data_IF_590087714415
#
_entry.id   IF_590087714415
#
_cell.length_a   1.000
_cell.length_b   1.000
_cell.length_c   1.000
_cell.angle_alpha   90.00
_cell.angle_beta   90.00
_cell.angle_gamma   90.00
#
_symmetry.space_group_name_H-M   'P 1'
#
loop_
_entity.id
_entity.type
_entity.pdbx_description
1 polymer ?
#
# COMPACT_ATOMS: atom_id res chain seq x y z
N UNK A 1 47.92 -18.83 -65.19
CA UNK A 1 46.76 -18.46 -65.20
C UNK A 1 44.82 -19.00 -64.55
N UNK A 2 45.29 -18.54 -63.47
CA UNK A 2 44.73 -17.54 -62.52
C UNK A 2 45.87 -18.01 -61.26
N UNK A 3 46.43 -18.27 -60.91
CA UNK A 3 46.84 -18.65 -59.14
C UNK A 3 46.57 -17.99 -58.56
N UNK A 4 45.46 -18.02 -57.90
CA UNK A 4 44.76 -17.14 -56.71
C UNK A 4 45.88 -16.89 -56.03
N UNK A 5 46.49 -15.77 -55.51
CA UNK A 5 48.17 -15.99 -54.30
C UNK A 5 47.05 -16.55 -53.07
N UNK A 6 47.85 -17.41 -52.69
CA UNK A 6 47.48 -18.25 -51.04
C UNK A 6 47.54 -16.82 -50.20
N UNK A 7 47.82 -15.90 -50.64
CA UNK A 7 47.29 -15.15 -49.16
C UNK A 7 45.53 -14.66 -49.39
N UNK A 8 45.39 -14.48 -51.11
CA UNK A 8 43.74 -14.05 -51.03
C UNK A 8 42.86 -15.18 -50.81
N UNK A 9 43.41 -16.51 -51.18
CA UNK A 9 43.07 -17.77 -50.09
C UNK A 9 42.51 -17.87 -48.84
N UNK A 10 43.64 -17.42 -48.39
CA UNK A 10 44.23 -17.48 -46.93
C UNK A 10 42.90 -16.93 -46.24
N UNK A 11 42.46 -15.48 -46.56
CA UNK A 11 41.53 -14.31 -46.35
C UNK A 11 40.36 -14.68 -46.78
N UNK A 12 40.13 -15.68 -47.89
CA UNK A 12 38.88 -16.14 -47.99
C UNK A 12 38.02 -17.18 -46.96
N UNK A 13 39.68 -18.39 -46.48
CA UNK A 13 39.06 -19.74 -46.18
C UNK A 13 37.83 -19.20 -44.88
N UNK A 14 37.94 -18.72 -44.18
CA UNK A 14 37.00 -18.49 -43.25
C UNK A 14 35.40 -18.69 -43.89
N UNK A 15 34.99 -17.85 -45.14
CA UNK A 15 33.79 -17.55 -45.36
C UNK A 15 33.61 -19.23 -46.25
N UNK A 16 34.58 -19.17 -46.64
CA UNK A 16 34.36 -21.30 -47.71
C UNK A 16 34.05 -22.11 -46.21
N UNK A 17 34.53 -22.53 -45.44
CA UNK A 17 34.49 -23.23 -44.27
C UNK A 17 32.91 -22.70 -43.57
N UNK A 18 32.49 -21.51 -43.65
CA UNK A 18 30.72 -21.16 -43.07
C UNK A 18 29.98 -21.42 -44.47
N UNK A 19 30.50 -21.78 -45.82
CA UNK A 19 29.58 -22.01 -46.85
C UNK A 19 28.87 -20.63 -47.29
N UNK A 20 29.23 -19.46 -46.81
CA UNK A 20 28.67 -18.37 -47.89
C UNK A 20 29.63 -18.01 -48.64
N UNK A 21 30.46 -18.28 -49.66
CA UNK A 21 30.84 -17.98 -50.84
C UNK A 21 30.20 -18.70 -51.90
N UNK A 22 30.34 -17.77 -52.96
CA UNK A 22 29.51 -18.10 -53.99
C UNK A 22 30.16 -19.62 -54.71
N UNK A 23 29.33 -19.92 -55.77
CA UNK A 23 29.68 -21.33 -56.34
C UNK A 23 31.17 -21.18 -57.36
N UNK A 24 30.68 -19.81 -57.68
CA UNK A 24 32.64 -19.52 -58.66
C UNK A 24 33.73 -19.31 -58.03
N UNK A 25 33.36 -18.40 -56.96
CA UNK A 25 34.58 -18.73 -55.69
C UNK A 25 34.55 -20.35 -54.86
N UNK A 26 34.03 -20.98 -54.95
CA UNK A 26 34.30 -21.97 -54.16
C UNK A 26 35.04 -23.30 -55.25
N UNK A 27 34.56 -23.04 -56.37
CA UNK A 27 35.32 -23.82 -57.74
C UNK A 27 36.90 -23.60 -57.76
N UNK A 28 36.74 -22.17 -57.80
CA UNK A 28 38.45 -21.47 -57.48
C UNK A 28 39.65 -21.90 -56.14
N UNK A 29 38.93 -21.71 -54.80
CA UNK A 29 39.25 -22.28 -53.85
C UNK A 29 39.53 -24.06 -53.77
N UNK A 30 38.82 -24.63 -54.37
CA UNK A 30 38.71 -26.12 -54.61
C UNK A 30 40.02 -26.65 -55.62
N UNK A 31 40.43 -25.69 -56.88
CA UNK A 31 41.16 -26.29 -57.26
C UNK A 31 42.51 -25.68 -56.79
N UNK A 32 42.89 -24.46 -56.34
CA UNK A 32 43.93 -23.82 -55.11
C UNK A 32 44.20 -24.93 -54.39
N UNK A 33 43.27 -25.15 -53.80
CA UNK A 33 43.43 -26.26 -52.26
C UNK A 33 44.17 -28.28 -53.02
N UNK A 34 43.71 -28.20 -54.28
CA UNK A 34 44.18 -29.51 -55.07
C UNK A 34 45.49 -29.50 -54.95
N UNK A 35 46.45 -28.34 -55.35
CA UNK A 35 47.64 -28.28 -55.64
C UNK A 35 48.31 -27.52 -54.79
N UNK A 36 47.71 -26.77 -53.79
CA UNK A 36 48.47 -25.88 -52.35
C UNK A 36 48.51 -26.81 -51.12
N UNK A 37 49.90 -27.27 -50.81
CA UNK A 37 49.73 -28.23 -49.09
C UNK A 37 49.70 -26.80 -48.11
N UNK A 38 49.81 -26.05 -48.77
CA UNK A 38 49.87 -24.85 -47.50
C UNK A 38 48.48 -24.19 -47.23
N UNK A 39 47.87 -24.16 -47.67
CA UNK A 39 46.45 -23.26 -47.97
C UNK A 39 45.10 -24.69 -47.39
N UNK A 40 46.01 -26.22 -47.48
CA UNK A 40 45.56 -27.05 -47.05
C UNK A 40 45.84 -27.64 -45.52
N UNK A 41 46.48 -27.05 -45.29
CA UNK A 41 47.16 -27.39 -43.36
C UNK A 41 46.41 -25.89 -42.90
N UNK A 42 46.36 -24.52 -43.64
CA UNK A 42 45.45 -23.27 -43.08
C UNK A 42 44.00 -24.18 -43.12
N UNK A 43 43.48 -24.60 -43.95
CA UNK A 43 41.91 -24.94 -43.73
C UNK A 43 41.63 -25.90 -42.61
N UNK A 44 42.64 -27.14 -42.51
CA UNK A 44 42.62 -27.63 -41.28
C UNK A 44 42.43 -27.00 -40.20
N UNK A 45 43.71 -26.56 -40.14
CA UNK A 45 43.61 -25.39 -38.94
C UNK A 45 42.65 -24.85 -38.67
N UNK A 46 41.48 -24.27 -39.06
CA UNK A 46 40.49 -23.68 -39.26
C UNK A 46 39.18 -24.32 -38.97
N UNK A 47 39.34 -25.71 -39.57
CA UNK A 47 38.44 -26.25 -38.86
C UNK A 47 38.33 -27.08 -37.79
N UNK A 48 39.41 -26.95 -36.88
CA UNK A 48 39.25 -26.88 -35.48
C UNK A 48 38.49 -26.51 -34.97
N UNK A 49 38.01 -27.11 -33.41
CA UNK A 49 37.30 -26.42 -32.80
C UNK A 49 37.77 -25.52 -31.88
N UNK A 50 37.43 -24.11 -31.37
CA UNK A 50 38.01 -23.36 -30.84
C UNK A 50 38.26 -23.70 -29.46
N UNK A 51 39.24 -24.41 -28.92
CA UNK A 51 39.60 -24.38 -27.27
C UNK A 51 39.26 -23.18 -26.79
N UNK A 52 37.98 -23.01 -26.33
CA UNK A 52 37.61 -21.62 -25.29
C UNK A 52 38.32 -22.17 -24.01
N UNK A 53 39.17 -21.74 -23.54
CA UNK A 53 39.94 -21.82 -22.42
C UNK A 53 38.42 -21.38 -21.07
N UNK A 54 38.34 -22.58 -20.36
CA UNK A 54 37.61 -22.73 -19.40
C UNK A 54 37.58 -20.98 -18.42
N UNK A 55 38.18 -20.60 -18.63
CA UNK A 55 38.65 -19.01 -17.55
C UNK A 55 37.69 -17.73 -18.47
N UNK A 56 37.01 -18.17 -19.65
CA UNK A 56 35.93 -17.08 -20.16
C UNK A 56 34.59 -17.50 -19.32
N UNK A 57 34.08 -18.77 -18.90
CA UNK A 57 33.15 -19.17 -18.14
C UNK A 57 33.54 -17.90 -16.70
N UNK A 58 34.58 -18.62 -16.16
CA UNK A 58 34.63 -17.81 -14.79
C UNK A 58 34.15 -16.37 -14.26
N UNK A 59 34.50 -15.77 -16.17
CA UNK A 59 34.27 -13.95 -15.61
C UNK A 59 32.44 -14.46 -15.69
N UNK A 60 31.57 -14.69 -16.11
CA UNK A 60 30.50 -14.92 -16.25
C UNK A 60 29.83 -15.29 -15.48
N UNK A 61 30.20 -15.83 -14.16
CA UNK A 61 30.21 -16.37 -12.49
C UNK A 61 30.07 -15.08 -11.29
N UNK A 62 30.75 -14.30 -11.80
CA UNK A 62 30.93 -13.25 -10.72
C UNK A 62 30.09 -12.22 -11.17
N UNK A 63 28.98 -12.31 -11.59
CA UNK A 63 27.77 -11.98 -11.41
C UNK A 63 26.79 -12.28 -10.81
N UNK A 64 27.17 -13.43 -10.55
CA UNK A 64 26.09 -14.49 -9.76
C UNK A 64 25.86 -13.82 -8.04
N UNK A 65 27.21 -13.04 -7.62
CA UNK A 65 26.72 -12.22 -6.25
C UNK A 65 26.05 -11.47 -6.00
N UNK A 66 25.62 -10.20 -6.56
CA UNK A 66 24.85 -9.18 -7.12
C UNK A 66 23.53 -9.54 -7.33
N UNK A 67 23.33 -10.39 -8.21
CA UNK A 67 21.76 -10.49 -8.46
C UNK A 67 21.32 -11.40 -7.18
N UNK A 68 21.75 -12.00 -6.68
CA UNK A 68 21.18 -12.94 -5.41
C UNK A 68 21.18 -12.40 -3.88
N UNK A 69 22.58 -11.01 -4.10
CA UNK A 69 22.26 -9.29 -3.54
C UNK A 69 21.21 -8.71 -3.50
N UNK A 70 21.02 -8.41 -4.51
CA UNK A 70 19.59 -7.45 -4.89
C UNK A 70 18.90 -8.00 -4.69
N UNK A 71 18.28 -9.61 -4.92
CA UNK A 71 17.03 -10.38 -4.59
C UNK A 71 16.87 -10.12 -2.91
N UNK A 72 17.78 -10.56 -1.94
CA UNK A 72 18.19 -10.66 -0.89
C UNK A 72 17.49 -8.67 -0.14
N UNK A 73 18.28 -7.85 -0.61
CA UNK A 73 18.27 -6.57 -0.25
C UNK A 73 16.65 -5.74 -1.05
N UNK A 74 15.80 -6.93 -1.75
CA UNK A 74 14.67 -6.14 -2.41
C UNK A 74 13.55 -6.53 -1.57
N UNK A 75 13.94 -7.92 -0.65
CA UNK A 75 12.78 -8.56 0.27
C UNK A 75 13.03 -8.32 2.01
N UNK A 76 14.51 -7.73 2.18
CA UNK A 76 14.82 -6.84 3.32
C UNK A 76 14.13 -5.40 3.17
N UNK A 77 13.76 -4.69 2.13
CA UNK A 77 13.16 -3.79 1.89
C UNK A 77 12.01 -3.76 1.98
N UNK A 78 11.26 -4.50 1.28
CA UNK A 78 9.83 -5.57 1.39
C UNK A 78 9.44 -5.23 3.01
N UNK A 79 10.76 -6.45 3.73
CA UNK A 79 9.92 -7.06 4.92
C UNK A 79 10.01 -5.07 5.64
N UNK A 80 10.67 -4.45 5.88
CA UNK A 80 10.90 -2.74 6.47
C UNK A 80 9.74 -2.12 6.08
N UNK A 81 9.81 -2.23 4.89
CA UNK A 81 8.26 -1.28 4.29
C UNK A 81 6.84 -1.83 4.80
N UNK A 82 6.77 -3.13 4.93
CA UNK A 82 5.35 -3.86 5.25
C UNK A 82 5.77 -3.30 7.29
N UNK A 83 6.88 -3.52 7.48
CA UNK A 83 6.75 -3.31 9.02
C UNK A 83 6.78 -1.78 9.51
N UNK A 84 6.90 -1.45 8.87
CA UNK A 84 6.74 0.23 8.81
C UNK A 84 5.31 0.94 8.64
N UNK A 85 4.50 0.04 7.96
CA UNK A 85 3.10 0.22 7.54
C UNK A 85 2.50 -0.24 8.74
N UNK A 86 2.48 -1.82 9.20
CA UNK A 86 1.84 -1.78 10.49
C UNK A 86 2.12 -1.05 11.68
N UNK A 87 3.29 -0.80 11.60
CA UNK A 87 3.57 0.08 13.11
C UNK A 87 3.01 1.63 12.87
N UNK A 88 2.82 1.81 11.49
CA UNK A 88 1.57 3.33 11.49
C UNK A 88 0.63 3.31 11.84
N UNK A 89 0.07 2.08 10.98
CA UNK A 89 -1.59 1.37 11.56
C UNK A 89 -1.76 1.34 12.80
N UNK A 90 -0.56 1.16 13.59
CA UNK A 90 -1.04 0.49 15.24
C UNK A 90 -0.89 1.66 15.60
N UNK A 91 0.20 2.67 15.52
CA UNK A 91 0.72 4.52 16.04
C UNK A 91 -1.24 4.95 15.90
N UNK A 92 -0.97 5.30 14.60
CA UNK A 92 -2.63 5.81 14.31
C UNK A 92 -3.92 5.00 15.14
N UNK A 93 -4.23 3.84 14.80
CA UNK A 93 -4.93 3.60 16.05
C UNK A 93 -4.95 4.03 17.21
N UNK A 94 -3.77 3.53 17.70
CA UNK A 94 -3.47 3.94 19.34
C UNK A 94 -3.85 5.48 19.56
N UNK A 95 -3.64 6.50 18.63
CA UNK A 95 -3.95 7.94 18.82
C UNK A 95 -5.20 8.03 18.58
N UNK A 96 -6.17 7.43 17.97
CA UNK A 96 -7.73 7.54 17.54
C UNK A 96 -8.34 6.98 18.55
N UNK A 97 -8.26 5.63 18.93
CA UNK A 97 -8.86 4.78 19.81
C UNK A 97 -9.25 5.46 20.85
N UNK A 98 -8.74 6.25 22.32
CA UNK A 98 -9.01 6.63 22.92
C UNK A 98 -10.07 7.69 22.33
N UNK A 99 -10.38 8.44 21.57
CA UNK A 99 -11.34 9.32 21.34
C UNK A 99 -12.60 8.55 21.33
N UNK A 100 -12.57 7.31 20.98
CA UNK A 100 -14.05 6.58 20.30
C UNK A 100 -14.30 5.71 21.49
N UNK A 101 -13.41 4.98 22.77
CA UNK A 101 -13.68 4.25 23.87
C UNK A 101 -13.97 5.09 25.32
N UNK A 102 -14.15 6.75 25.30
CA UNK A 102 -13.60 7.44 26.30
C UNK A 102 -15.55 7.03 26.94
N UNK A 103 -16.23 6.58 26.34
CA UNK A 103 -17.46 5.86 26.74
C UNK A 103 -18.10 4.27 26.82
N UNK A 104 -16.50 3.47 26.81
CA UNK A 104 -16.78 2.36 26.74
C UNK A 104 -16.96 1.56 25.42
N UNK A 105 -18.02 1.27 25.97
CA UNK A 105 -18.66 0.38 24.46
C UNK A 105 -19.40 1.25 23.38
N UNK A 106 -18.63 1.59 21.96
CA UNK A 106 -18.99 2.77 21.37
C UNK A 106 -20.57 1.70 20.61
N UNK A 107 -21.06 0.57 20.40
CA UNK A 107 -22.10 -0.77 19.73
C UNK A 107 -23.32 0.29 20.06
N UNK A 108 -23.67 0.85 21.60
CA UNK A 108 -25.05 1.22 21.44
C UNK A 108 -25.24 2.46 20.96
N UNK A 109 -23.92 3.41 21.14
CA UNK A 109 -24.06 4.69 20.55
C UNK A 109 -24.15 5.00 18.60
N UNK A 110 -23.26 3.69 18.17
CA UNK A 110 -23.76 3.40 16.72
C UNK A 110 -24.74 3.11 16.57
N UNK A 111 -25.44 2.34 17.07
CA UNK A 111 -26.50 1.77 17.18
C UNK A 111 -27.71 2.88 16.82
N UNK A 112 -27.98 3.79 18.12
CA UNK A 112 -28.73 4.97 18.30
C UNK A 112 -28.65 6.16 16.90
N UNK A 113 -27.17 6.42 16.69
CA UNK A 113 -27.09 7.12 15.91
C UNK A 113 -27.53 6.98 14.52
N UNK A 114 -27.51 5.49 14.05
CA UNK A 114 -28.37 4.77 12.37
C UNK A 114 -29.37 5.03 12.74
N UNK A 115 -30.26 5.17 14.14
CA UNK A 115 -31.90 5.49 14.23
C UNK A 115 -32.23 7.14 14.00
N UNK A 116 -31.34 7.97 14.30
CA UNK A 116 -31.42 9.31 14.09
C UNK A 116 -31.78 9.99 12.34
N UNK A 117 -33.21 10.08 12.21
CA UNK A 117 -34.07 10.88 11.17
C UNK A 117 -34.08 11.99 11.72
N UNK A 118 -34.83 12.37 10.20
CA UNK A 118 -35.98 13.66 10.54
C UNK A 118 -37.17 13.92 11.17
N UNK A 119 -38.15 12.32 11.33
CA UNK A 119 -39.02 12.22 12.43
C UNK A 119 -38.19 12.18 13.64
N UNK A 120 -36.96 11.29 14.08
CA UNK A 120 -36.50 11.15 15.63
C UNK A 120 -35.30 11.86 15.64
N UNK A 121 -35.35 12.86 15.87
CA UNK A 121 -34.28 13.82 15.85
C UNK A 121 -33.01 13.68 17.00
N UNK A 122 -33.80 12.99 18.23
CA UNK A 122 -33.05 12.30 19.19
C UNK A 122 -33.43 11.19 19.74
N UNK A 123 -32.87 9.98 20.25
CA UNK A 123 -32.49 8.66 20.71
C UNK A 123 -32.04 8.85 22.16
N UNK A 124 -32.85 7.54 22.98
CA UNK A 124 -31.59 7.51 24.18
C UNK A 124 -30.94 5.97 23.78
N UNK A 125 -29.88 6.31 24.09
CA UNK A 125 -28.80 5.36 24.36
C UNK A 125 -29.48 4.21 24.67
N UNK A 126 -29.18 2.74 24.58
CA UNK A 126 -29.64 1.85 25.78
C UNK A 126 -27.88 1.64 26.48
N UNK A 127 -27.72 2.69 27.38
CA UNK A 127 -26.01 1.88 27.92
C UNK A 127 -26.70 2.14 30.00
N UNK A 128 -26.21 1.45 30.62
CA UNK A 128 -26.16 1.60 32.07
C UNK A 128 -25.67 2.15 32.46
N UNK A 129 -26.02 3.69 32.71
CA UNK A 129 -25.80 4.98 33.62
C UNK A 129 -26.50 5.12 34.78
N UNK A 130 -25.84 5.19 36.36
CA UNK A 130 -26.34 4.95 37.70
C UNK A 130 -27.00 5.66 37.63
N UNK A 131 -27.02 6.94 37.00
CA UNK A 131 -27.92 8.55 37.43
C UNK A 131 -28.37 9.22 36.35
N UNK A 132 -27.96 8.57 34.97
CA UNK A 132 -28.59 9.27 33.80
C UNK A 132 -28.79 8.65 32.49
N UNK A 133 -29.40 9.04 32.19
CA UNK A 133 -30.25 8.85 30.65
C UNK A 133 -29.53 9.73 29.75
N UNK A 134 -28.52 8.79 28.71
CA UNK A 134 -28.03 9.52 27.85
C UNK A 134 -29.26 9.52 26.38
N UNK A 135 -28.99 10.44 26.06
CA UNK A 135 -29.21 10.73 24.62
C UNK A 135 -28.64 11.23 23.90
N UNK A 136 -28.95 10.93 22.76
CA UNK A 136 -27.96 11.19 21.11
C UNK A 136 -28.50 11.93 20.28
N UNK A 137 -27.81 13.24 20.15
CA UNK A 137 -28.37 13.63 18.59
C UNK A 137 -27.43 14.34 17.69
N UNK A 138 -28.20 14.51 16.30
CA UNK A 138 -27.06 15.27 15.51
C UNK A 138 -27.05 16.79 15.89
N UNK A 139 -25.93 17.89 15.67
CA UNK A 139 -25.71 18.70 15.60
C UNK A 139 -26.96 19.80 15.17
N UNK A 140 -27.37 19.27 14.27
CA UNK A 140 -28.50 20.22 13.37
C UNK A 140 -29.64 20.41 14.87
N UNK A 141 -30.04 19.20 15.42
CA UNK A 141 -31.07 18.78 15.55
C UNK A 141 -30.72 19.08 17.47
N UNK A 142 -29.85 20.22 18.06
CA UNK A 142 -30.05 20.54 19.54
C UNK A 142 -31.00 20.95 19.96
N UNK A 143 -32.14 21.93 19.09
CA UNK A 143 -33.33 22.35 19.11
C UNK A 143 -34.33 21.07 20.10
N UNK A 144 -34.47 20.61 18.96
CA UNK A 144 -35.53 19.35 19.52
C UNK A 144 -35.45 18.51 21.12
N UNK A 145 -33.60 18.34 21.24
CA UNK A 145 -33.71 18.34 22.60
C UNK A 145 -33.84 19.02 23.88
N UNK A 146 -32.99 20.39 23.62
CA UNK A 146 -33.47 21.55 24.74
C UNK A 146 -34.64 21.36 24.84
N UNK A 147 -35.74 21.19 23.55
CA UNK A 147 -37.29 21.66 23.96
C UNK A 147 -37.80 20.31 24.73
N UNK A 148 -37.31 18.92 24.46
CA UNK A 148 -37.74 17.99 24.84
C UNK A 148 -37.41 17.73 26.13
N UNK A 149 -36.79 18.39 27.08
CA UNK A 149 -35.95 18.79 28.38
C UNK A 149 -36.81 20.06 28.97
N UNK A 150 -37.18 20.81 28.27
CA UNK A 150 -38.02 22.48 28.86
C UNK A 150 -38.91 21.65 28.70
N UNK A 151 -39.77 20.83 28.64
CA UNK A 151 -41.26 20.44 28.47
C UNK A 151 -41.07 19.19 29.56
N UNK A 152 -40.47 18.74 29.15
CA UNK A 152 -40.29 17.34 30.28
C UNK A 152 -40.04 17.51 31.69
N UNK A 153 -39.17 18.67 32.26
CA UNK A 153 -39.24 18.68 33.56
C UNK A 153 -39.56 20.49 34.10
N UNK A 154 -40.46 20.58 33.11
CA UNK A 154 -40.77 22.29 33.23
C UNK A 154 -39.97 23.33 33.50
N UNK A 155 -38.95 23.21 32.53
CA UNK A 155 -37.48 23.99 32.87
C UNK A 155 -37.44 25.49 31.69
N UNK A 156 -36.89 26.05 31.81
CA UNK A 156 -36.36 26.86 30.70
C UNK A 156 -34.94 26.96 30.80
N UNK A 157 -33.87 26.95 29.64
CA UNK A 157 -32.68 27.14 29.19
C UNK A 157 -32.07 28.74 29.76
N UNK A 158 -31.41 28.38 30.66
CA UNK A 158 -31.02 29.99 31.07
C UNK A 158 -30.38 30.41 30.17
N UNK A 159 -28.56 28.92 30.03
CA UNK A 159 -27.52 29.80 28.73
C UNK A 159 -26.76 28.38 29.17
N UNK A 160 -25.98 28.47 27.87
CA UNK A 160 -24.83 27.21 27.64
C UNK A 160 -23.74 28.05 27.83
N UNK A 161 -22.73 27.15 28.16
CA UNK A 161 -21.57 27.77 29.10
C UNK A 161 -20.87 26.09 28.33
N UNK A 162 -19.93 26.55 27.33
CA UNK A 162 -18.82 25.37 26.78
C UNK A 162 -19.79 23.89 26.82
N UNK A 163 -19.50 22.59 27.54
CA UNK A 163 -20.23 21.54 27.10
C UNK A 163 -21.15 21.39 28.18
N UNK A 164 -21.90 22.59 28.58
CA UNK A 164 -22.83 22.08 29.92
C UNK A 164 -24.29 23.44 29.13
N UNK A 165 -25.61 22.79 29.17
CA UNK A 165 -26.69 23.41 29.24
C UNK A 165 -27.68 23.45 31.02
N UNK A 166 -27.71 25.16 31.17
CA UNK A 166 -28.17 25.39 32.38
C UNK A 166 -29.46 25.32 32.29
N UNK A 167 -30.82 24.30 33.04
CA UNK A 167 -31.65 24.98 32.99
C UNK A 167 -32.13 25.43 34.45
N UNK A 168 -33.67 26.18 34.53
CA UNK A 168 -34.38 26.58 35.81
C UNK A 168 -36.19 26.56 35.50
N UNK A 169 -36.07 26.31 36.64
CA UNK A 169 -37.27 26.73 36.79
C UNK A 169 -38.16 28.04 37.49
N UNK A 170 -39.32 28.27 37.25
CA UNK A 170 -39.66 29.49 38.21
C UNK A 170 -39.53 29.44 39.94
N UNK A 171 -39.19 27.97 40.43
CA UNK A 171 -38.96 28.19 41.65
C UNK A 171 -37.42 27.85 42.20
N UNK A 172 -36.07 28.32 40.82
CA UNK A 172 -35.02 28.57 40.94
C UNK A 172 -34.11 26.92 41.28
N UNK A 173 -34.87 26.05 41.01
CA UNK A 173 -34.65 24.53 41.15
C UNK A 173 -33.26 24.91 39.53
N UNK A 174 -32.09 24.15 39.70
CA UNK A 174 -31.37 24.44 38.42
C UNK A 174 -31.08 22.90 37.92
N UNK A 175 -31.38 22.55 37.02
CA UNK A 175 -30.87 21.32 36.19
C UNK A 175 -29.64 21.38 35.34
N UNK A 176 -28.54 20.75 35.71
CA UNK A 176 -27.04 20.74 34.57
C UNK A 176 -27.64 19.80 33.82
N UNK A 177 -27.16 19.75 32.46
CA UNK A 177 -27.05 18.59 31.58
C UNK A 177 -25.84 18.85 31.00
N UNK A 178 -25.24 17.85 31.00
CA UNK A 178 -23.96 18.17 30.95
C UNK A 178 -23.96 17.10 29.18
N UNK A 179 -22.79 17.82 27.81
CA UNK A 179 -22.81 17.54 26.54
C UNK A 179 -21.63 17.09 26.56
N UNK A 180 -21.40 16.68 25.40
CA UNK A 180 -19.84 16.19 24.91
C UNK A 180 -20.15 15.93 23.11
N UNK A 181 -19.30 15.97 22.62
CA UNK A 181 -18.96 15.95 21.01
C UNK A 181 -18.69 14.55 20.45
N UNK A 182 -18.88 13.75 19.82
CA UNK A 182 -19.22 12.36 19.54
C UNK A 182 -18.82 11.88 18.04
N UNK A 183 -18.06 11.57 17.82
CA UNK A 183 -17.73 11.35 16.01
C UNK A 183 -17.87 12.57 15.28
N UNK A 184 -17.75 13.75 16.04
CA UNK A 184 -17.80 15.41 15.10
C UNK A 184 -18.97 15.71 14.58
N UNK A 185 -20.03 14.64 14.60
CA UNK A 185 -21.20 15.42 14.00
C UNK A 185 -22.39 15.18 15.03
N UNK A 186 -22.13 14.41 16.33
CA UNK A 186 -23.48 14.42 17.32
C UNK A 186 -23.43 14.77 18.59
N UNK A 187 -24.00 14.98 19.16
CA UNK A 187 -24.30 15.55 20.62
C UNK A 187 -24.47 14.29 21.55
N UNK A 188 -23.95 13.91 22.50
CA UNK A 188 -24.77 13.34 23.54
C UNK A 188 -24.92 13.94 25.10
N UNK A 189 -25.87 13.69 25.47
CA UNK A 189 -26.41 14.67 26.19
C UNK A 189 -26.31 13.51 27.70
N UNK A 190 -26.18 13.95 28.77
CA UNK A 190 -26.70 13.23 29.77
C UNK A 190 -27.03 13.59 30.97
N UNK A 191 -28.56 12.89 30.94
CA UNK A 191 -29.82 14.22 31.42
C UNK A 191 -30.11 12.97 32.96
N UNK A 192 -30.20 13.44 34.15
CA UNK A 192 -30.39 12.81 35.80
C UNK A 192 -31.79 12.14 35.21
N UNK A 193 -31.45 10.88 35.38
CA UNK A 193 -32.78 10.05 34.99
C UNK A 193 -33.59 9.91 36.77
N UNK A 194 -34.57 10.92 36.90
CA UNK A 194 -35.80 11.06 37.87
C UNK A 194 -36.33 9.37 37.82
N UNK A 195 -35.94 8.79 38.54
CA UNK A 195 -36.97 7.57 39.19
C UNK A 195 -38.28 8.05 39.70
#
# INVERSE_FOLDING_TARGET
>A
MNELNCTIIKDILPLYIDGVVSDESKALIEEHLSHCNNCKKELELLKQPAIIPDNINAKLDEAQPLYVFKKRMKRKKRLTVAVLLVMFLITTVALIAPTFIKRGNPIPYISSAVKISKDTPFTLVNVKHSNYNIYLTKKSNCEEMIKHIENTWDMQLVEQVNGYYFFSNDEQVHLLVPTERYLGIYTVWEVLSIN
#
